data_IF_947603052571
#
_entry.id   IF_947603052571
#
_cell.length_a   1.000
_cell.length_b   1.000
_cell.length_c   1.000
_cell.angle_alpha   90.00
_cell.angle_beta   90.00
_cell.angle_gamma   90.00
#
_symmetry.space_group_name_H-M   'P 1'
#
loop_
_entity.id
_entity.type
_entity.pdbx_description
1 polymer ?
#
# COMPACT_ATOMS: atom_id res chain seq x y z
N UNK A 1 -2.45 5.89 26.58
CA UNK A 1 -3.81 5.15 25.99
C UNK A 1 -3.22 3.53 24.84
N UNK A 2 -2.44 4.00 24.27
CA UNK A 2 -2.15 2.74 23.45
C UNK A 2 -1.50 1.45 24.37
N UNK A 3 -0.64 1.83 24.92
CA UNK A 3 -0.67 0.73 26.30
C UNK A 3 -1.51 -0.16 26.71
N UNK A 4 -2.31 0.52 26.99
CA UNK A 4 -4.08 0.09 28.02
C UNK A 4 -4.60 -0.81 26.34
N UNK A 5 -4.97 -0.53 25.31
CA UNK A 5 -4.98 -1.46 24.08
C UNK A 5 -4.36 -2.58 24.04
N UNK A 6 -2.95 -2.17 24.22
CA UNK A 6 -1.80 -3.42 23.84
C UNK A 6 -1.90 -4.56 24.53
N UNK A 7 -2.05 -4.11 25.73
CA UNK A 7 -1.91 -5.02 27.15
C UNK A 7 -3.51 -6.22 27.11
N UNK A 8 -4.21 -6.06 26.27
CA UNK A 8 -5.70 -7.12 26.43
C UNK A 8 -5.56 -7.89 25.40
N UNK A 9 -4.80 -7.83 24.05
CA UNK A 9 -3.64 -8.72 23.00
C UNK A 9 -2.56 -9.83 23.89
N UNK A 10 -2.12 -9.23 24.88
CA UNK A 10 -0.55 -10.40 25.28
C UNK A 10 -1.16 -11.24 25.99
N UNK A 11 -2.48 -11.47 26.50
CA UNK A 11 -2.98 -12.93 27.63
C UNK A 11 -3.97 -13.87 27.29
N UNK A 12 -3.72 -13.75 25.81
CA UNK A 12 -5.10 -14.77 25.01
C UNK A 12 -3.90 -16.13 25.02
N UNK A 13 -4.24 -17.39 25.43
CA UNK A 13 -3.89 -18.64 25.20
C UNK A 13 -3.73 -18.87 23.86
N UNK A 14 -2.86 -19.55 23.23
CA UNK A 14 -2.78 -19.68 21.91
C UNK A 14 -3.84 -20.58 21.53
N UNK A 15 -4.34 -21.77 22.75
CA UNK A 15 -5.40 -22.26 22.69
C UNK A 15 -7.01 -22.00 22.45
N UNK A 16 -7.34 -20.89 22.33
CA UNK A 16 -8.38 -20.04 22.09
C UNK A 16 -8.43 -19.33 21.10
N UNK A 17 -7.30 -19.55 19.60
CA UNK A 17 -7.56 -19.21 18.62
C UNK A 17 -8.01 -20.44 17.64
N UNK A 18 -9.10 -20.73 18.07
CA UNK A 18 -9.86 -22.07 16.97
C UNK A 18 -10.16 -21.33 16.03
N UNK A 19 -9.70 -21.56 14.95
CA UNK A 19 -10.55 -21.33 13.39
C UNK A 19 -11.23 -22.25 13.03
N UNK A 20 -12.06 -23.13 14.28
CA UNK A 20 -12.96 -23.77 14.20
C UNK A 20 -14.56 -23.04 14.05
N UNK A 21 -14.76 -22.15 13.58
CA UNK A 21 -16.30 -21.79 13.56
C UNK A 21 -16.43 -21.04 12.34
N UNK A 22 -16.18 -22.02 10.85
CA UNK A 22 -16.82 -21.51 9.55
C UNK A 22 -17.55 -22.35 8.87
N UNK A 23 -17.43 -23.70 9.64
CA UNK A 23 -17.64 -25.11 9.69
C UNK A 23 -18.98 -25.85 9.72
N UNK A 24 -20.11 -24.96 10.75
CA UNK A 24 -21.14 -25.20 11.05
C UNK A 24 -22.25 -24.60 10.88
N UNK A 25 -21.88 -23.37 10.33
CA UNK A 25 -23.28 -22.38 9.88
C UNK A 25 -24.52 -23.17 9.18
N UNK A 26 -24.31 -24.56 8.42
CA UNK A 26 -25.30 -24.88 7.33
C UNK A 26 -26.32 -25.90 8.71
N UNK A 27 -25.89 -26.18 9.57
CA UNK A 27 -27.26 -27.26 10.09
C UNK A 27 -28.21 -26.92 11.48
N UNK A 28 -27.93 -25.92 12.14
CA UNK A 28 -28.49 -25.49 13.10
C UNK A 28 -29.70 -24.16 13.20
N UNK A 29 -30.40 -24.02 11.91
CA UNK A 29 -31.31 -23.46 11.63
C UNK A 29 -32.72 -23.56 10.92
N UNK A 30 -33.23 -25.08 11.66
CA UNK A 30 -35.10 -25.36 11.53
C UNK A 30 -35.54 -25.60 12.08
N UNK A 31 -35.14 -25.30 13.53
CA UNK A 31 -36.12 -25.69 14.68
C UNK A 31 -35.27 -25.11 15.56
N UNK A 32 -35.48 -24.01 15.61
CA UNK A 32 -36.15 -23.07 17.41
C UNK A 32 -35.92 -21.84 17.03
N UNK A 33 -37.06 -21.04 17.93
CA UNK A 33 -37.11 -19.73 17.62
C UNK A 33 -38.52 -18.75 16.65
N UNK A 34 -39.16 -19.27 17.17
CA UNK A 34 -40.45 -18.73 16.96
C UNK A 34 -40.45 -18.10 18.67
N UNK A 35 -40.05 -17.01 19.08
CA UNK A 35 -40.56 -16.04 20.46
C UNK A 35 -39.29 -15.63 21.00
N UNK A 36 -39.06 -14.36 20.48
CA UNK A 36 -38.17 -13.29 20.82
C UNK A 36 -37.47 -12.53 20.25
N UNK A 37 -38.48 -11.67 19.58
CA UNK A 37 -37.46 -10.57 19.10
C UNK A 37 -37.12 -9.44 19.82
N UNK A 38 -36.12 -9.43 20.60
CA UNK A 38 -35.15 -9.04 21.25
C UNK A 38 -34.44 -8.13 19.55
N UNK A 39 -34.34 -7.20 19.92
CA UNK A 39 -33.25 -6.65 19.15
C UNK A 39 -31.76 -6.85 18.64
N UNK A 40 -31.35 -7.76 18.44
CA UNK A 40 -30.44 -8.22 18.45
C UNK A 40 -29.45 -7.63 17.06
N UNK A 41 -28.91 -6.71 17.26
CA UNK A 41 -28.22 -6.15 16.49
C UNK A 41 -26.78 -6.53 15.76
N UNK A 42 -26.62 -6.66 14.70
CA UNK A 42 -25.93 -7.33 13.55
C UNK A 42 -24.35 -7.11 14.57
N UNK A 43 -23.76 -8.13 14.50
CA UNK A 43 -22.25 -8.29 14.82
C UNK A 43 -21.38 -7.57 14.09
N UNK A 44 -22.23 -7.31 12.88
CA UNK A 44 -20.74 -6.66 11.63
C UNK A 44 -21.43 -5.15 11.66
N UNK A 45 -22.19 -4.87 11.76
CA UNK A 45 -22.58 -3.26 11.84
C UNK A 45 -21.05 -2.72 11.75
N UNK A 46 -20.84 -2.16 10.65
CA UNK A 46 -19.62 -0.98 11.18
C UNK A 46 -19.69 0.01 11.80
N UNK A 47 -19.14 -0.04 12.87
CA UNK A 47 -18.35 0.13 13.99
C UNK A 47 -17.73 1.79 13.83
N UNK A 48 -17.22 1.45 12.34
CA UNK A 48 -16.08 2.93 12.42
C UNK A 48 -16.74 4.30 12.26
N UNK A 49 -15.80 4.92 12.76
CA UNK A 49 -15.96 6.39 12.73
C UNK A 49 -15.91 7.05 11.91
N UNK A 50 -16.47 7.51 10.71
CA UNK A 50 -15.92 8.66 9.43
C UNK A 50 -14.48 9.09 9.75
N UNK A 51 -13.47 8.33 9.21
CA UNK A 51 -12.10 8.76 9.10
C UNK A 51 -11.53 10.09 8.23
N UNK A 52 -12.04 11.51 8.79
CA UNK A 52 -11.38 12.29 8.18
C UNK A 52 -10.12 12.86 7.50
N UNK A 53 -9.92 12.27 5.93
CA UNK A 53 -8.27 11.89 5.59
C UNK A 53 -8.22 13.89 4.98
N UNK A 54 -9.40 14.68 5.04
CA UNK A 54 -9.21 15.63 4.06
C UNK A 54 -8.21 16.43 4.11
N UNK A 55 -7.24 16.52 5.15
CA UNK A 55 -6.18 17.15 4.92
C UNK A 55 -4.76 16.59 4.77
N UNK A 56 -4.98 14.98 4.56
CA UNK A 56 -3.82 14.42 4.05
C UNK A 56 -3.70 14.69 2.78
N UNK A 57 -5.58 14.64 2.23
CA UNK A 57 -5.75 14.18 0.86
C UNK A 57 -5.34 15.56 0.44
N UNK A 58 -5.99 16.61 0.92
CA UNK A 58 -5.39 18.12 0.04
C UNK A 58 -3.60 18.26 0.41
N UNK A 59 -3.33 18.14 1.09
CA UNK A 59 -1.28 18.11 1.33
C UNK A 59 -1.14 16.97 0.36
N UNK A 60 -1.33 15.73 -0.13
CA UNK A 60 -0.86 14.81 -1.21
C UNK A 60 -1.47 15.72 -2.90
N UNK A 61 -2.26 16.11 -2.77
CA UNK A 61 -2.77 16.64 -4.11
C UNK A 61 -2.05 17.73 -4.57
N UNK A 62 -1.70 19.31 -3.65
CA UNK A 62 -1.33 20.06 -3.72
C UNK A 62 0.19 20.20 -3.78
N UNK A 63 0.52 18.57 -3.54
CA UNK A 63 2.27 18.69 -3.45
C UNK A 63 2.51 18.27 -4.90
N UNK A 64 1.90 17.47 -5.59
CA UNK A 64 1.85 16.81 -6.64
C UNK A 64 2.58 17.81 -8.19
N UNK A 65 2.03 18.79 -8.49
CA UNK A 65 2.83 19.58 -9.51
C UNK A 65 4.45 19.72 -8.52
N UNK A 66 4.96 19.67 -7.57
CA UNK A 66 6.36 20.18 -7.54
C UNK A 66 7.39 18.59 -7.58
N UNK A 67 6.28 17.53 -7.62
CA UNK A 67 6.99 16.41 -7.43
C UNK A 67 7.44 16.02 -8.59
N UNK A 68 5.95 16.02 -9.61
CA UNK A 68 6.24 16.04 -11.17
C UNK A 68 7.24 16.80 -11.73
N UNK A 69 7.26 17.97 -11.39
CA UNK A 69 8.49 19.17 -11.79
C UNK A 69 10.09 18.28 -11.63
N UNK A 70 10.02 17.94 -10.44
CA UNK A 70 10.99 17.44 -9.71
C UNK A 70 11.33 16.33 -10.81
N UNK A 71 10.64 15.28 -10.95
CA UNK A 71 11.12 14.44 -11.30
C UNK A 71 11.41 14.28 -13.09
N UNK A 72 10.88 14.97 -13.46
CA UNK A 72 10.82 15.52 -14.87
C UNK A 72 12.68 15.84 -15.00
N UNK A 73 12.91 16.99 -13.84
CA UNK A 73 14.28 17.45 -14.09
C UNK A 73 15.27 16.67 -14.16
N UNK A 74 14.40 16.22 -12.95
CA UNK A 74 16.17 15.06 -12.34
C UNK A 74 16.21 13.80 -13.36
N UNK A 75 15.41 13.10 -14.17
CA UNK A 75 15.47 12.24 -14.67
C UNK A 75 15.58 12.58 -16.03
N UNK A 76 15.16 13.71 -16.60
CA UNK A 76 15.90 14.15 -18.09
C UNK A 76 16.69 14.66 -18.06
N UNK A 77 17.55 14.97 -17.10
CA UNK A 77 18.97 16.06 -17.11
C UNK A 77 19.73 15.96 -18.07
N UNK A 78 19.70 14.37 -18.82
CA UNK A 78 20.76 14.63 -20.22
C UNK A 78 19.88 14.65 -21.46
N UNK A 79 18.69 14.75 -21.19
CA UNK A 79 17.21 15.08 -22.30
C UNK A 79 16.58 16.29 -22.27
N UNK A 80 16.63 17.30 -21.64
CA UNK A 80 16.48 18.43 -21.57
C UNK A 80 15.43 19.44 -22.85
N UNK A 81 16.37 19.28 -23.87
CA UNK A 81 16.49 19.50 -25.38
C UNK A 81 15.17 18.95 -26.25
N UNK A 82 14.88 17.55 -25.83
CA UNK A 82 13.82 16.85 -26.09
C UNK A 82 12.38 17.05 -25.61
N UNK A 83 11.24 17.94 -26.11
CA UNK A 83 10.47 18.64 -25.68
C UNK A 83 9.06 17.59 -25.74
N UNK A 84 9.53 16.45 -26.54
CA UNK A 84 8.17 15.25 -26.51
C UNK A 84 8.76 14.15 -25.90
N UNK A 85 9.98 13.81 -25.44
CA UNK A 85 10.59 12.97 -24.08
C UNK A 85 9.71 13.43 -22.94
N UNK A 86 10.01 14.87 -22.58
CA UNK A 86 9.33 15.62 -21.33
C UNK A 86 7.65 15.35 -21.58
N UNK A 87 6.99 15.47 -22.62
CA UNK A 87 5.97 15.37 -22.85
C UNK A 87 5.06 13.98 -22.37
N UNK A 88 5.86 12.81 -23.04
CA UNK A 88 5.99 11.53 -22.91
C UNK A 88 5.99 11.07 -21.16
N UNK A 89 6.90 11.70 -20.63
CA UNK A 89 7.01 11.33 -19.31
C UNK A 89 5.88 12.16 -18.10
N UNK A 90 5.94 13.53 -18.77
CA UNK A 90 4.22 14.11 -18.33
C UNK A 90 3.38 13.36 -18.14
N UNK A 91 2.66 12.69 -19.39
CA UNK A 91 1.85 11.60 -19.06
C UNK A 91 1.70 10.30 -18.70
N UNK A 92 3.52 9.88 -18.40
CA UNK A 92 3.48 8.70 -17.59
C UNK A 92 2.83 8.82 -16.25
N UNK A 93 3.34 10.03 -15.96
CA UNK A 93 3.15 10.42 -14.87
C UNK A 93 1.83 10.81 -14.37
N UNK A 94 0.95 11.69 -15.25
CA UNK A 94 -0.42 12.25 -14.78
C UNK A 94 -1.15 10.86 -14.76
N UNK A 95 -0.75 9.87 -15.87
CA UNK A 95 -1.55 8.50 -15.95
C UNK A 95 -1.34 7.62 -14.51
N UNK A 96 -0.53 7.58 -14.11
CA UNK A 96 -0.68 6.68 -12.89
C UNK A 96 -0.71 7.65 -11.75
N UNK A 97 -0.49 8.67 -11.17
CA UNK A 97 -0.18 9.90 -10.36
C UNK A 97 -1.39 10.61 -9.85
N UNK A 98 -1.94 11.17 -10.77
CA UNK A 98 -3.05 12.11 -10.96
C UNK A 98 -4.05 11.54 -11.21
N UNK A 99 -4.69 11.22 -9.89
CA UNK A 99 -5.51 10.10 -10.05
C UNK A 99 -6.82 10.38 -9.09
N UNK A 100 -7.84 10.05 -8.50
CA UNK A 100 -9.18 10.38 -7.63
C UNK A 100 -8.40 9.93 -6.60
N UNK A 101 -8.90 10.58 -5.23
CA UNK A 101 -8.07 10.12 -4.05
C UNK A 101 -8.05 8.78 -3.67
N UNK A 102 -9.54 7.92 -3.78
CA UNK A 102 -9.72 6.95 -3.10
C UNK A 102 -8.42 5.97 -4.28
N UNK A 103 -7.78 6.67 -5.17
CA UNK A 103 -6.72 5.53 -6.16
C UNK A 103 -5.56 6.03 -5.13
N UNK A 104 -5.17 7.09 -4.51
CA UNK A 104 -4.27 7.71 -3.83
C UNK A 104 -3.92 7.17 -2.18
N UNK A 105 -5.28 6.33 -1.85
CA UNK A 105 -5.01 5.75 -0.31
C UNK A 105 -3.56 5.72 0.56
N UNK A 106 -2.43 4.96 -0.30
CA UNK A 106 -1.33 4.51 0.62
C UNK A 106 -0.45 6.05 0.43
N UNK A 107 -0.40 7.51 -0.03
CA UNK A 107 -0.01 8.36 -0.18
C UNK A 107 -0.41 8.87 1.02
N UNK A 108 -1.45 9.04 0.82
CA UNK A 108 -2.68 9.54 1.84
C UNK A 108 -2.46 9.08 3.27
N UNK A 109 -2.30 7.53 3.60
CA UNK A 109 -2.07 6.92 4.69
C UNK A 109 -0.71 6.98 5.25
N UNK A 110 0.34 7.81 4.41
CA UNK A 110 1.75 7.15 4.59
C UNK A 110 1.58 8.65 5.84
N UNK A 111 1.26 10.00 5.29
CA UNK A 111 0.97 11.07 5.23
C UNK A 111 0.02 11.48 7.07
N UNK A 112 -0.82 10.32 7.00
CA UNK A 112 -1.88 9.94 8.27
C UNK A 112 -0.73 9.23 9.33
N UNK A 113 -0.26 8.59 8.82
CA UNK A 113 0.10 7.44 9.58
C UNK A 113 1.53 8.70 10.82
N UNK A 114 2.39 8.99 9.88
CA UNK A 114 3.47 10.29 10.51
C UNK A 114 2.71 10.87 11.31
N UNK A 115 1.22 11.73 10.82
CA UNK A 115 0.88 12.63 11.36
C UNK A 115 -0.02 12.02 12.81
N UNK A 116 -0.09 10.74 13.40
CA UNK A 116 -0.27 9.78 14.90
C UNK A 116 0.91 9.82 14.99
N UNK A 117 2.12 9.60 14.49
CA UNK A 117 3.15 8.67 15.21
C UNK A 117 4.37 9.73 15.60
N UNK A 118 4.14 11.22 15.13
CA UNK A 118 4.89 12.21 15.96
C UNK A 118 4.16 12.80 16.93
N UNK A 119 5.17 13.96 17.47
CA UNK A 119 4.56 14.60 18.48
C UNK A 119 3.74 16.02 17.60
N UNK A 120 2.81 16.69 17.81
CA UNK A 120 2.37 18.01 17.58
C UNK A 120 3.55 19.18 17.22
N UNK A 121 4.31 19.07 18.63
CA UNK A 121 5.71 20.24 18.19
C UNK A 121 6.58 20.29 17.03
N UNK A 122 6.64 18.46 16.81
CA UNK A 122 7.97 18.62 15.39
C UNK A 122 6.96 18.29 14.04
N UNK A 123 5.64 18.52 14.38
CA UNK A 123 4.73 18.80 12.63
C UNK A 123 4.73 20.25 11.99
N UNK A 124 6.14 20.74 11.83
CA UNK A 124 6.17 21.90 11.24
C UNK A 124 6.08 21.44 9.65
N UNK A 125 5.71 22.52 8.99
CA UNK A 125 6.00 22.25 7.47
C UNK A 125 6.98 21.74 6.70
N UNK A 126 7.96 21.61 7.13
CA UNK A 126 9.24 20.92 6.37
C UNK A 126 9.17 19.46 6.65
N UNK A 127 8.86 19.17 8.06
CA UNK A 127 8.74 17.74 8.23
C UNK A 127 7.76 17.27 7.73
N UNK A 128 6.19 17.84 7.75
CA UNK A 128 5.38 17.56 6.47
C UNK A 128 5.29 17.20 5.22
N UNK A 129 6.19 18.17 4.69
CA UNK A 129 7.33 17.60 3.52
C UNK A 129 8.04 16.30 3.20
N UNK A 130 8.24 16.81 4.12
CA UNK A 130 9.12 14.64 3.65
C UNK A 130 8.18 13.69 3.74
N UNK A 131 7.03 13.58 4.99
CA UNK A 131 5.75 12.50 4.77
C UNK A 131 4.79 12.78 3.48
N UNK A 132 4.60 13.92 2.60
CA UNK A 132 4.18 14.30 1.58
C UNK A 132 5.39 13.83 0.21
N UNK A 133 6.34 14.10 0.28
CA UNK A 133 7.50 13.34 -0.63
C UNK A 133 6.75 11.81 -0.47
N UNK A 134 7.30 11.05 0.33
CA UNK A 134 7.63 9.77 0.95
C UNK A 134 5.86 9.23 0.69
N UNK A 135 4.94 10.00 0.35
CA UNK A 135 3.76 9.49 0.21
C UNK A 135 3.50 9.05 -1.01
N UNK A 136 4.49 10.14 -1.66
CA UNK A 136 3.95 9.98 -3.43
C UNK A 136 4.95 8.93 -3.86
N UNK A 137 6.42 8.77 -3.13
CA UNK A 137 7.35 7.61 -2.91
C UNK A 137 6.77 6.06 -3.43
N UNK A 138 5.77 6.38 -2.09
CA UNK A 138 5.05 4.78 -2.28
C UNK A 138 4.31 4.73 -3.27
N UNK A 139 3.28 5.63 -3.39
CA UNK A 139 2.31 5.41 -4.72
C UNK A 139 2.98 5.26 -5.84
N UNK A 140 4.27 6.21 -6.05
CA UNK A 140 5.21 5.53 -7.59
C UNK A 140 5.69 4.45 -7.69
N UNK A 141 6.34 3.56 -6.41
CA UNK A 141 6.73 2.37 -6.07
C UNK A 141 5.33 1.03 -6.34
N UNK A 142 4.25 1.51 -6.19
CA UNK A 142 2.89 0.79 -6.40
C UNK A 142 2.52 1.13 -8.28
N UNK A 143 2.72 2.13 -8.64
CA UNK A 143 2.48 2.49 -9.68
C UNK A 143 3.72 1.68 -10.79
N UNK A 144 4.79 1.20 -10.20
CA UNK A 144 5.55 1.05 -10.81
C UNK A 144 4.74 -0.74 -10.88
N UNK A 145 5.14 -1.44 -9.69
CA UNK A 145 4.44 -2.78 -9.33
C UNK A 145 3.42 -3.21 -10.38
N UNK A 146 2.08 -1.95 -10.13
CA UNK A 146 1.36 -2.30 -10.94
C UNK A 146 1.23 -2.39 -12.56
N UNK A 147 1.93 -1.29 -12.92
CA UNK A 147 2.31 -1.45 -14.42
C UNK A 147 2.88 -2.75 -15.02
N UNK A 148 3.87 -3.48 -14.51
CA UNK A 148 4.19 -4.58 -14.39
C UNK A 148 3.07 -5.70 -14.13
N UNK A 149 2.34 -5.84 -13.46
CA UNK A 149 1.19 -6.32 -13.05
C UNK A 149 0.31 -6.63 -14.14
N UNK A 150 -0.22 -5.34 -14.62
CA UNK A 150 -0.85 -5.29 -15.71
C UNK A 150 -0.43 -5.69 -16.99
N UNK A 151 0.84 -5.70 -17.22
CA UNK A 151 1.08 -6.54 -18.41
C UNK A 151 1.46 -8.02 -18.35
N UNK A 152 1.63 -8.35 -17.22
CA UNK A 152 1.56 -9.87 -17.24
C UNK A 152 0.52 -10.60 -16.69
N UNK A 153 -0.61 -9.46 -16.51
CA UNK A 153 -1.93 -10.18 -16.29
C UNK A 153 -2.30 -9.93 -17.28
N UNK A 154 -2.07 -9.51 -18.86
CA UNK A 154 -2.50 -8.38 -19.52
C UNK A 154 -3.97 -7.86 -19.73
N UNK A 155 -3.86 -6.93 -18.56
CA UNK A 155 -4.92 -6.09 -17.95
C UNK A 155 -5.65 -5.05 -19.15
N UNK A 156 -7.01 -5.35 -19.59
CA UNK A 156 -7.61 -4.03 -20.20
C UNK A 156 -7.30 -2.37 -19.66
N UNK A 157 -7.91 -2.79 -18.38
CA UNK A 157 -8.07 -1.99 -17.58
C UNK A 157 -7.74 -1.60 -15.92
N UNK A 158 -7.30 -0.32 -15.43
CA UNK A 158 -6.93 -0.07 -14.12
C UNK A 158 -7.70 1.27 -13.54
N UNK A 159 -7.93 1.51 -12.65
CA UNK A 159 -8.26 3.08 -12.15
C UNK A 159 -9.29 3.64 -13.30
N UNK A 160 -10.51 2.53 -13.95
CA UNK A 160 -11.34 2.81 -14.83
C UNK A 160 -10.81 3.41 -16.07
N UNK A 161 -9.09 3.05 -16.68
CA UNK A 161 -9.16 3.81 -18.18
C UNK A 161 -8.21 2.52 -18.36
N UNK A 162 -7.68 2.63 -19.42
CA UNK A 162 -6.87 1.93 -20.40
C UNK A 162 -5.74 1.32 -19.60
N UNK A 163 -5.11 0.10 -19.23
CA UNK A 163 -3.74 -0.04 -18.85
C UNK A 163 -3.22 1.12 -19.61
N UNK A 164 -1.28 1.27 -19.09
CA UNK A 164 -0.96 2.00 -19.83
C UNK A 164 0.18 1.22 -21.34
N UNK A 165 0.13 0.19 -20.83
CA UNK A 165 0.98 -1.01 -22.00
C UNK A 165 -0.21 -1.21 -23.18
N UNK A 166 -1.46 -1.02 -23.01
CA UNK A 166 -2.27 -1.36 -24.36
C UNK A 166 -2.35 -0.04 -25.13
N UNK A 167 -1.98 1.09 -24.74
CA UNK A 167 -2.06 2.51 -25.46
C UNK A 167 -1.54 2.70 -26.61
N UNK A 168 -1.72 3.15 -27.61
CA UNK A 168 -1.38 2.83 -29.07
C UNK A 168 -0.15 3.55 -29.34
N UNK A 169 0.13 4.38 -28.89
CA UNK A 169 2.22 5.13 -28.65
C UNK A 169 2.54 4.52 -27.36
N UNK A 170 2.47 3.43 -26.76
CA UNK A 170 3.57 3.23 -25.44
C UNK A 170 3.71 1.47 -25.76
N UNK A 171 2.73 0.00 -26.07
CA UNK A 171 2.80 -0.76 -26.10
C UNK A 171 3.72 -1.60 -25.32
N UNK A 172 4.06 -2.57 -25.00
CA UNK A 172 4.79 -3.47 -23.74
C UNK A 172 6.30 -3.16 -23.74
N UNK A 173 6.91 -3.25 -24.80
CA UNK A 173 8.12 -2.87 -24.31
C UNK A 173 9.04 -1.73 -24.02
N UNK A 174 8.08 -0.84 -24.33
CA UNK A 174 7.94 0.90 -23.71
C UNK A 174 7.53 0.77 -21.86
N UNK A 175 6.05 0.11 -22.09
CA UNK A 175 5.69 0.24 -20.84
C UNK A 175 6.44 -0.74 -19.35
N UNK A 176 7.38 -1.68 -19.47
CA UNK A 176 8.58 -2.39 -19.39
C UNK A 176 9.68 -1.11 -18.21
N UNK A 177 10.16 -0.10 -19.66
CA UNK A 177 11.11 0.79 -18.93
C UNK A 177 10.38 2.19 -18.12
N UNK A 178 9.18 1.87 -19.05
CA UNK A 178 8.54 3.21 -17.71
C UNK A 178 8.03 2.70 -16.26
N UNK A 179 8.11 1.65 -16.15
CA UNK A 179 7.85 0.92 -14.77
C UNK A 179 9.45 1.30 -13.99
N UNK A 180 10.16 1.19 -14.61
CA UNK A 180 11.60 1.17 -13.78
C UNK A 180 11.76 3.14 -13.68
N UNK A 181 11.25 4.07 -14.68
CA UNK A 181 11.55 5.17 -14.18
C UNK A 181 10.22 5.55 -13.29
N UNK A 182 9.42 5.26 -13.13
CA UNK A 182 8.38 5.20 -11.40
C UNK A 182 9.11 4.87 -10.27
N UNK A 183 9.85 3.70 -10.14
CA UNK A 183 10.84 3.23 -9.29
C UNK A 183 11.64 3.61 -9.05
N UNK A 184 12.43 4.26 -10.16
CA UNK A 184 13.86 4.61 -9.47
C UNK A 184 13.47 6.42 -9.60
N UNK A 185 12.65 6.99 -9.78
CA UNK A 185 11.71 8.56 -10.05
C UNK A 185 11.74 8.20 -8.18
N UNK A 186 10.75 7.68 -7.76
CA UNK A 186 10.71 7.07 -5.73
C UNK A 186 12.04 7.74 -5.62
N UNK A 187 12.71 6.65 -5.80
CA UNK A 187 14.18 6.62 -5.26
C UNK A 187 14.91 7.79 -4.93
N UNK A 188 14.83 8.48 -6.11
CA UNK A 188 15.68 9.68 -6.51
C UNK A 188 15.14 10.48 -5.14
N UNK A 189 13.75 10.68 -5.18
CA UNK A 189 13.02 11.73 -4.25
C UNK A 189 13.12 11.41 -2.72
N UNK A 190 13.69 10.25 -2.49
CA UNK A 190 13.33 9.80 -0.80
C UNK A 190 15.04 10.43 -1.07
N UNK A 191 16.17 9.87 -1.78
CA UNK A 191 17.58 10.60 -1.34
C UNK A 191 17.73 11.68 -1.49
N UNK A 192 17.10 13.23 -1.90
CA UNK A 192 16.92 14.41 -2.48
C UNK A 192 16.40 14.86 -1.01
N UNK A 193 15.01 14.69 -0.50
CA UNK A 193 14.22 15.20 0.67
C UNK A 193 14.89 14.13 1.85
N UNK A 194 15.35 13.65 1.88
CA UNK A 194 15.20 12.95 3.47
C UNK A 194 17.08 12.25 3.27
N UNK A 195 18.11 12.56 2.43
CA UNK A 195 19.45 12.89 2.75
C UNK A 195 20.34 12.78 4.31
N UNK A 196 19.44 14.31 4.64
CA UNK A 196 19.88 14.71 5.86
C UNK A 196 19.25 13.65 7.19
N UNK A 197 18.16 13.00 7.11
CA UNK A 197 17.09 12.17 7.90
C UNK A 197 18.09 10.98 8.53
N UNK A 198 17.61 11.49 9.53
CA UNK A 198 19.10 9.78 10.50
C UNK A 198 18.63 8.82 9.84
N UNK A 199 17.52 8.35 9.72
CA UNK A 199 16.49 7.26 9.08
C UNK A 199 16.45 6.96 8.10
N UNK A 200 17.35 8.05 6.84
CA UNK A 200 16.76 7.43 5.83
C UNK A 200 17.28 6.83 4.82
N UNK A 201 18.52 5.78 5.16
CA UNK A 201 18.84 4.48 4.73
C UNK A 201 17.90 3.55 5.19
N UNK A 202 17.55 3.63 6.71
CA UNK A 202 16.53 2.26 7.06
C UNK A 202 15.38 2.51 6.45
N UNK A 203 14.39 3.73 5.71
CA UNK A 203 13.23 4.22 5.00
C UNK A 203 13.57 3.32 3.58
N UNK A 204 14.67 3.67 3.01
CA UNK A 204 15.08 2.74 1.80
C UNK A 204 15.53 1.75 1.34
N UNK A 205 16.10 1.24 2.98
CA UNK A 205 16.32 -0.51 2.36
C UNK A 205 14.98 -0.90 2.74
N UNK A 206 14.17 -0.40 3.91
CA UNK A 206 12.78 -1.12 4.20
C UNK A 206 12.01 -1.12 2.60
N UNK A 207 11.67 -0.35 2.40
CA UNK A 207 11.34 -0.08 1.18
C UNK A 207 11.62 -0.40 -0.15
N UNK A 208 13.05 -0.76 -0.41
CA UNK A 208 13.54 -1.64 -1.36
C UNK A 208 13.53 -3.21 -1.07
N UNK A 209 13.69 -3.60 0.19
CA UNK A 209 13.20 -4.94 0.19
C UNK A 209 12.06 -5.28 0.35
N UNK A 210 11.03 -4.79 0.88
CA UNK A 210 9.61 -4.82 0.19
C UNK A 210 9.27 -5.06 -0.93
N UNK A 211 9.99 -3.88 -2.12
CA UNK A 211 9.78 -4.22 -3.61
C UNK A 211 10.15 -5.50 -3.80
N UNK A 212 11.71 -5.57 -3.75
CA UNK A 212 12.10 -6.75 -4.09
C UNK A 212 11.61 -8.03 -3.66
N UNK A 213 11.08 -8.39 -2.51
CA UNK A 213 9.99 -9.57 -2.44
C UNK A 213 8.78 -9.59 -3.43
N UNK A 214 8.11 -8.23 -3.54
CA UNK A 214 7.20 -8.85 -4.17
C UNK A 214 7.16 -8.96 -5.40
N UNK A 215 8.64 -8.82 -5.98
CA UNK A 215 8.97 -9.05 -7.59
C UNK A 215 9.31 -10.45 -7.41
N UNK A 216 9.59 -11.09 -6.11
CA UNK A 216 9.71 -12.56 -5.87
C UNK A 216 8.83 -13.20 -5.92
N UNK A 217 7.63 -12.59 -5.72
CA UNK A 217 6.27 -13.16 -5.07
C UNK A 217 5.65 -13.06 -6.74
N UNK A 218 5.32 -11.84 -7.37
CA UNK A 218 5.23 -12.07 -8.82
C UNK A 218 5.51 -12.67 -9.35
N UNK A 219 6.87 -13.29 -9.40
CA UNK A 219 7.40 -14.96 -10.15
C UNK A 219 6.92 -16.11 -9.89
N UNK A 220 6.31 -16.02 -8.20
CA UNK A 220 6.10 -16.92 -7.45
C UNK A 220 4.44 -17.09 -8.45
N UNK A 221 3.27 -15.68 -8.54
CA UNK A 221 1.71 -16.09 -8.79
C UNK A 221 1.88 -16.40 -10.00
N UNK A 222 2.69 -15.95 -10.58
CA UNK A 222 2.80 -16.46 -12.71
C UNK A 222 2.95 -17.98 -12.68
N UNK A 223 3.68 -18.56 -11.57
CA UNK A 223 3.54 -20.29 -11.60
C UNK A 223 2.32 -20.66 -11.05
N UNK A 224 1.35 -19.85 -11.26
CA UNK A 224 0.57 -20.46 -10.75
C UNK A 224 -0.12 -21.43 -8.98
N UNK A 225 0.35 -20.69 -8.01
CA UNK A 225 0.79 -21.30 -6.74
C UNK A 225 -1.26 -21.74 -6.73
N UNK A 226 -1.10 -22.73 -5.76
CA UNK A 226 -2.60 -23.79 -5.70
C UNK A 226 -2.78 -22.75 -3.94
N UNK A 227 -3.96 -22.22 -3.88
CA UNK A 227 -4.53 -21.52 -2.79
C UNK A 227 -4.59 -22.47 -0.87
N UNK A 228 -4.29 -23.75 -1.56
CA UNK A 228 -4.15 -24.92 -0.31
C UNK A 228 -2.34 -24.39 0.43
N UNK A 229 -1.41 -24.21 -0.37
CA UNK A 229 -0.22 -23.63 0.22
C UNK A 229 -0.34 -22.28 0.48
N UNK A 230 -0.89 -21.54 1.24
CA UNK A 230 -1.02 -19.77 1.80
C UNK A 230 0.21 -20.64 3.03
N UNK A 231 0.13 -21.73 3.68
CA UNK A 231 1.26 -21.31 5.18
C UNK A 231 2.26 -21.32 4.07
N UNK A 232 2.81 -22.12 3.66
CA UNK A 232 3.56 -22.53 2.90
C UNK A 232 4.40 -21.15 2.03
N UNK A 233 3.39 -20.25 1.62
CA UNK A 233 4.14 -18.80 0.79
C UNK A 233 3.44 -17.83 1.54
N UNK A 234 3.27 -17.71 3.13
CA UNK A 234 2.77 -16.58 3.81
C UNK A 234 3.69 -15.55 3.35
N UNK A 235 5.20 -15.49 3.51
CA UNK A 235 5.78 -14.73 3.20
C UNK A 235 6.27 -13.54 1.71
N UNK A 236 5.52 -14.62 1.17
CA UNK A 236 4.73 -14.54 -0.63
C UNK A 236 3.78 -13.51 -0.92
N UNK A 237 2.89 -13.52 0.40
CA UNK A 237 1.43 -12.16 0.44
C UNK A 237 2.04 -11.02 -0.36
N UNK A 238 2.01 -10.53 -1.07
CA UNK A 238 1.92 -9.62 -2.28
C UNK A 238 1.78 -8.23 -0.87
N UNK A 239 0.21 -8.21 -0.20
CA UNK A 239 -0.30 -7.30 -0.02
C UNK A 239 0.79 -7.11 1.49
N UNK A 240 1.24 -8.07 1.99
CA UNK A 240 2.02 -7.78 3.48
C UNK A 240 3.17 -6.41 3.31
N UNK A 241 3.58 -6.94 2.08
CA UNK A 241 5.24 -6.23 1.50
C UNK A 241 4.86 -5.09 0.57
N UNK A 242 3.44 -5.06 0.26
CA UNK A 242 2.86 -3.77 0.13
C UNK A 242 2.45 -2.46 1.20
N UNK A 243 1.78 -3.39 2.20
CA UNK A 243 1.73 -2.17 3.45
C UNK A 243 2.50 -2.27 4.88
N UNK A 244 3.55 -2.70 5.10
CA UNK A 244 4.41 -2.72 5.43
C UNK A 244 5.28 -1.76 5.22
N UNK A 245 6.01 -1.53 4.19
CA UNK A 245 6.67 -0.45 4.04
C UNK A 245 6.36 0.77 4.06
N UNK A 246 5.43 1.26 4.11
CA UNK A 246 4.73 2.37 4.66
C UNK A 246 4.91 2.50 6.04
N UNK A 247 4.14 1.45 6.56
CA UNK A 247 4.30 1.77 8.23
C UNK A 247 5.62 2.04 8.70
N UNK A 248 6.30 1.10 7.86
CA UNK A 248 8.07 0.91 8.46
C UNK A 248 8.12 2.72 8.56
N UNK A 249 7.82 2.82 7.01
CA UNK A 249 8.82 4.50 6.23
C UNK A 249 7.96 5.38 7.56
N UNK A 250 6.81 5.74 8.17
CA UNK A 250 6.35 5.80 8.96
C UNK A 250 7.17 6.21 10.40
N UNK A 251 7.22 4.99 10.84
CA UNK A 251 8.21 4.90 11.95
C UNK A 251 8.95 5.20 12.24
N UNK A 252 10.33 5.18 11.16
CA UNK A 252 11.63 5.75 10.87
C UNK A 252 11.38 7.21 10.78
N UNK A 253 10.60 7.70 9.85
CA UNK A 253 10.10 9.14 10.07
C UNK A 253 9.88 10.18 11.17
N UNK A 254 9.54 9.47 11.68
CA UNK A 254 8.96 9.98 13.51
C UNK A 254 10.52 9.40 14.49
N UNK A 255 11.41 9.02 13.76
CA UNK A 255 13.01 8.21 14.57
C UNK A 255 12.41 7.48 15.73
N UNK A 256 11.40 6.84 15.18
CA UNK A 256 10.63 5.52 16.00
C UNK A 256 11.58 4.41 15.55
N UNK A 257 12.65 3.59 15.78
CA UNK A 257 13.70 2.51 15.44
C UNK A 257 13.70 1.66 16.06
N UNK A 258 13.06 1.30 17.05
CA UNK A 258 12.86 0.44 18.03
C UNK A 258 12.22 -1.13 17.65
N UNK A 259 12.87 -1.90 17.42
CA UNK A 259 12.75 -3.07 16.75
C UNK A 259 11.41 -3.85 17.34
N UNK A 260 11.10 -3.84 18.18
CA UNK A 260 9.91 -4.36 19.47
C UNK A 260 8.87 -3.86 18.41
N UNK A 261 8.65 -2.46 18.28
CA UNK A 261 7.81 -1.62 17.52
C UNK A 261 7.60 -2.46 16.22
N UNK A 262 8.61 -2.09 15.66
CA UNK A 262 8.53 -2.44 13.91
C UNK A 262 8.30 -4.58 13.95
N UNK A 263 8.39 -5.12 14.45
CA UNK A 263 7.85 -6.45 15.09
C UNK A 263 6.40 -6.43 15.55
N UNK A 264 6.02 -5.48 15.71
CA UNK A 264 4.65 -5.28 16.03
C UNK A 264 3.77 -5.15 14.78
N UNK A 265 4.65 -4.04 13.93
CA UNK A 265 4.01 -3.71 12.82
C UNK A 265 4.01 -4.45 11.40
N UNK A 266 5.11 -5.27 11.63
CA UNK A 266 5.14 -7.00 10.71
C UNK A 266 3.80 -7.76 11.04
N UNK A 267 3.83 -8.30 12.46
CA UNK A 267 2.45 -8.82 12.77
C UNK A 267 1.18 -8.68 12.52
N UNK A 268 1.05 -7.24 12.28
CA UNK A 268 -0.49 -6.67 12.05
C UNK A 268 -0.41 -6.37 10.30
N UNK A 269 0.71 -6.36 9.80
CA UNK A 269 0.60 -6.07 8.54
C UNK A 269 0.43 -7.49 7.90
N UNK A 270 0.98 -8.59 8.31
CA UNK A 270 0.71 -9.97 7.85
C UNK A 270 -0.44 -10.63 8.39
N UNK A 271 -1.20 -10.52 9.17
CA UNK A 271 -2.66 -10.21 9.60
C UNK A 271 -3.19 -9.59 8.41
N UNK A 272 -3.58 -8.60 8.29
CA UNK A 272 -4.26 -7.94 7.21
C UNK A 272 -3.95 -8.20 6.01
N UNK A 273 -2.59 -8.84 5.83
CA UNK A 273 -2.78 -9.21 4.30
C UNK A 273 -2.60 -10.85 4.06
N UNK A 274 -2.99 -11.71 5.53
CA UNK A 274 -3.82 -12.87 5.28
C UNK A 274 -5.43 -12.88 4.78
N UNK A 275 -5.68 -11.46 5.82
CA UNK A 275 -7.27 -11.57 5.38
C UNK A 275 -7.61 -10.80 4.08
N UNK A 276 -7.12 -10.25 3.70
CA UNK A 276 -7.28 -9.67 1.80
C UNK A 276 -7.01 -10.89 1.23
N UNK A 277 -6.02 -11.68 1.10
CA UNK A 277 -5.71 -12.90 0.61
C UNK A 277 -7.14 -14.02 0.44
N UNK A 278 -7.77 -13.93 1.51
CA UNK A 278 -8.19 -15.04 1.66
C UNK A 278 -9.95 -14.45 1.26
N UNK A 279 -10.37 -13.53 1.75
CA UNK A 279 -11.14 -12.41 1.60
C UNK A 279 -11.47 -12.58 -0.41
N UNK A 280 -10.49 -12.09 -1.10
CA UNK A 280 -10.53 -11.73 -2.17
C UNK A 280 -10.54 -12.93 -2.90
N UNK A 281 -9.96 -14.38 -2.59
CA UNK A 281 -10.39 -15.34 -3.22
C UNK A 281 -11.67 -16.55 -2.98
N UNK A 282 -12.37 -15.88 -1.97
CA UNK A 282 -13.51 -16.46 -1.68
C UNK A 282 -14.82 -15.73 -2.48
N UNK A 283 -14.16 -14.03 -2.82
CA UNK A 283 -15.40 -13.02 -4.09
C UNK A 283 -15.54 -14.24 -5.29
N UNK A 284 -14.28 -14.79 -5.39
CA UNK A 284 -14.26 -14.89 -6.59
C UNK A 284 -15.32 -16.84 -6.95
N UNK A 285 -15.65 -17.17 -6.08
CA UNK A 285 -16.39 -18.10 -5.98
C UNK A 285 -18.05 -18.43 -6.33
N UNK A 286 -18.25 -16.64 -5.65
CA UNK A 286 -19.75 -16.33 -5.70
C UNK A 286 -19.92 -16.04 -7.49
N UNK A 287 -19.20 -15.88 -8.14
CA UNK A 287 -19.67 -15.24 -9.33
C UNK A 287 -19.27 -16.33 -10.48
N UNK A 288 -19.75 -18.16 -10.39
CA UNK A 288 -19.99 -18.68 -11.33
C UNK A 288 -21.79 -19.27 -10.73
#
# INVERSE_FOLDING_TARGET
MLRNILKGFINVPKSEFNLARFSSFRTLNQKENQQQKENVRPNYENRQRNLDLAFETNAILSTYPEIHEELINEQLIYHQNYPDLKLRFSKLLDHHLKLDPKYLARAIFMVHAYRLLEKPSVLNQSNLKNAYVLGWCHKMHDASLLLDDDIADAADTRYNKPTWHTLPDVGVNQAILDAAFLETGANILILNHLSSHPQCINILKSILKSFSITNVAQIFELQQFKMEEVEKYQNFIKFYHYNLPLIKSALYLANIDDESIHAIAEEICLEIAVFHKIHLSQGSVVAT
#
